data_IF_037725854106
#
_entry.id   IF_037725854106
#
_cell.length_a   1.000
_cell.length_b   1.000
_cell.length_c   1.000
_cell.angle_alpha   90.00
_cell.angle_beta   90.00
_cell.angle_gamma   90.00
#
_symmetry.space_group_name_H-M   'P 1'
#
loop_
_entity.id
_entity.type
_entity.pdbx_description
1 polymer ?
#
# COMPACT_ATOMS: atom_id res chain seq x y z
N UNK A 1 5.30 -9.59 -21.56
CA UNK A 1 4.47 -11.22 -20.61
C UNK A 1 3.53 -10.11 -20.07
N UNK A 2 1.42 -9.95 -20.23
CA UNK A 2 0.76 -9.18 -19.74
C UNK A 2 0.81 -10.06 -18.37
N UNK A 3 1.47 -9.54 -17.28
CA UNK A 3 1.01 -9.85 -15.52
C UNK A 3 0.69 -8.82 -14.84
N UNK A 4 -0.54 -8.53 -13.99
CA UNK A 4 -1.21 -8.05 -13.20
C UNK A 4 -0.55 -8.28 -11.85
N UNK A 5 -0.57 -6.77 -11.18
CA UNK A 5 -0.08 -7.37 -9.50
C UNK A 5 -0.79 -6.98 -8.51
N UNK A 6 -1.01 -7.13 -7.54
CA UNK A 6 -2.12 -6.62 -6.58
C UNK A 6 -0.75 -6.20 -5.59
N UNK A 7 -0.68 -4.94 -5.07
CA UNK A 7 -0.54 -4.33 -3.72
C UNK A 7 -1.33 -3.77 -2.55
N UNK A 8 -1.49 -4.81 -1.67
CA UNK A 8 -2.04 -4.88 -0.07
C UNK A 8 -1.77 -4.12 0.72
N UNK A 9 -2.83 -3.13 1.32
CA UNK A 9 -2.06 -2.55 2.30
C UNK A 9 -3.04 -1.55 2.92
N UNK A 10 -3.07 -1.01 4.37
CA UNK A 10 -3.87 -0.52 5.29
C UNK A 10 -3.73 0.84 4.52
N UNK A 11 -2.81 1.47 3.78
CA UNK A 11 -2.83 3.22 3.32
C UNK A 11 -3.44 3.64 4.45
N UNK A 12 -2.91 4.15 5.79
CA UNK A 12 -3.45 4.84 6.76
C UNK A 12 -2.47 6.02 7.47
N UNK A 13 -2.03 7.22 6.96
CA UNK A 13 -2.69 7.46 5.12
C UNK A 13 -1.19 6.31 4.05
N UNK A 14 -1.44 6.81 2.68
CA UNK A 14 -0.36 6.57 1.85
C UNK A 14 0.23 7.41 2.06
N UNK A 15 1.64 7.03 1.49
CA UNK A 15 3.03 7.87 1.97
C UNK A 15 3.40 7.99 0.88
N UNK A 16 4.69 8.51 0.75
CA UNK A 16 5.42 9.13 -0.35
C UNK A 16 6.49 7.32 -0.67
N UNK A 17 6.29 6.39 0.47
CA UNK A 17 6.99 4.99 0.07
C UNK A 17 6.12 4.83 -0.35
N UNK A 18 4.56 4.27 -0.19
CA UNK A 18 3.82 3.63 -0.79
C UNK A 18 3.62 4.18 -2.34
N UNK A 19 3.82 5.45 -2.84
CA UNK A 19 3.62 6.08 -3.95
C UNK A 19 4.56 5.43 -5.09
N UNK A 20 6.55 5.48 -4.38
CA UNK A 20 6.73 5.40 -5.01
C UNK A 20 7.23 3.84 -5.27
N UNK A 21 7.25 2.60 -4.56
CA UNK A 21 6.48 1.36 -4.76
C UNK A 21 5.63 1.29 -5.70
N UNK A 22 4.20 1.73 -5.89
CA UNK A 22 3.66 1.69 -7.22
C UNK A 22 3.84 2.33 -8.27
N UNK A 23 4.73 3.67 -8.02
CA UNK A 23 5.31 3.77 -9.32
C UNK A 23 6.48 2.69 -10.05
N UNK A 24 7.14 2.55 -9.30
CA UNK A 24 8.09 1.47 -10.21
C UNK A 24 7.73 0.37 -10.21
N UNK A 25 6.47 -0.45 -10.01
CA UNK A 25 5.49 -1.64 -10.03
C UNK A 25 5.41 -0.98 -11.15
N UNK A 26 4.36 0.06 -11.78
CA UNK A 26 3.82 0.21 -12.81
C UNK A 26 4.25 0.28 -13.99
N UNK A 27 5.50 0.61 -13.85
CA UNK A 27 6.34 0.55 -15.06
C UNK A 27 7.18 -1.32 -15.48
N UNK A 28 6.95 -2.22 -14.10
CA UNK A 28 7.28 -3.75 -14.63
C UNK A 28 6.43 -4.34 -15.02
N UNK A 29 4.72 -4.58 -14.34
CA UNK A 29 3.56 -4.88 -14.40
C UNK A 29 2.96 -4.36 -15.33
N UNK A 30 2.03 -4.94 -16.22
CA UNK A 30 1.32 -4.58 -16.97
C UNK A 30 -0.23 -3.64 -15.99
N UNK A 31 -0.22 -3.91 -15.39
CA UNK A 31 -1.41 -3.52 -14.47
C UNK A 31 -0.98 -3.93 -12.82
N UNK A 32 -1.21 -2.64 -12.03
CA UNK A 32 -0.78 -2.32 -10.21
C UNK A 32 -2.43 -2.68 -10.07
N UNK A 33 -2.98 -3.16 -9.03
CA UNK A 33 -3.68 -2.75 -8.20
C UNK A 33 -3.49 -3.05 -6.82
N UNK A 34 -3.99 -1.79 -6.29
CA UNK A 34 -3.61 -1.31 -5.23
C UNK A 34 -5.21 -1.59 -4.03
N UNK A 35 -5.16 -2.48 -3.37
CA UNK A 35 -6.06 -3.11 -2.37
C UNK A 35 -5.97 -2.71 -1.21
N UNK A 36 -6.89 -1.47 -0.74
CA UNK A 36 -7.24 -1.25 0.60
C UNK A 36 -7.52 -1.93 1.32
N UNK A 37 -7.14 -2.19 2.29
CA UNK A 37 -7.35 -3.24 3.60
C UNK A 37 -8.80 -2.85 4.45
N UNK A 38 -9.81 -3.66 4.59
CA UNK A 38 -10.68 -3.48 5.79
C UNK A 38 -9.98 -3.98 7.09
N UNK A 39 -9.19 -3.31 7.89
CA UNK A 39 -8.75 -4.09 8.99
C UNK A 39 -9.18 -3.31 10.58
N UNK A 40 -10.11 -4.35 10.95
CA UNK A 40 -11.09 -4.74 11.74
C UNK A 40 -9.81 -5.25 12.96
N UNK A 41 -8.33 -5.19 12.93
CA UNK A 41 -7.63 -5.61 14.33
C UNK A 41 -6.74 -4.14 14.48
N UNK A 42 -6.45 -3.14 13.68
CA UNK A 42 -6.09 -1.85 14.06
C UNK A 42 -7.15 -0.41 13.95
N UNK A 43 -6.57 0.17 14.91
CA UNK A 43 -7.50 1.42 15.13
C UNK A 43 -7.06 2.52 13.77
N UNK A 44 -7.62 2.29 13.09
CA UNK A 44 -6.77 3.68 11.58
C UNK A 44 -7.54 4.84 12.15
N UNK A 45 -6.91 5.66 11.98
CA UNK A 45 -6.69 7.18 12.02
C UNK A 45 -7.85 7.59 10.66
N UNK A 46 -7.79 7.04 9.42
CA UNK A 46 -8.86 7.27 8.62
C UNK A 46 -9.51 6.32 8.58
N UNK A 47 -11.08 6.85 8.19
CA UNK A 47 -11.84 5.75 7.68
C UNK A 47 -11.65 4.81 6.60
N UNK A 48 -12.04 3.32 6.70
CA UNK A 48 -12.26 2.27 4.93
C UNK A 48 -12.22 3.40 3.81
N UNK A 49 -12.93 4.37 3.76
CA UNK A 49 -13.43 5.20 2.67
C UNK A 49 -12.58 6.41 2.32
N UNK A 50 -12.42 7.01 3.74
CA UNK A 50 -11.40 8.01 3.15
C UNK A 50 -9.81 7.64 2.77
N UNK A 51 -9.48 6.57 3.53
CA UNK A 51 -7.89 5.86 3.12
C UNK A 51 -8.04 5.52 1.39
N UNK A 52 -9.27 4.58 1.04
CA UNK A 52 -9.68 4.35 -0.37
C UNK A 52 -9.53 5.97 -1.29
N UNK A 53 -9.89 7.13 -0.60
CA UNK A 53 -10.11 8.24 -1.61
C UNK A 53 -8.91 8.72 -1.85
N UNK A 54 -7.85 8.50 -0.34
CA UNK A 54 -6.58 9.36 -0.80
C UNK A 54 -5.72 8.72 -1.64
N UNK A 55 -5.60 7.09 -1.45
CA UNK A 55 -5.16 5.83 -2.47
C UNK A 55 -5.33 6.42 -4.10
N UNK A 56 -6.78 6.35 -4.54
CA UNK A 56 -7.27 7.29 -5.70
C UNK A 56 -6.97 8.41 -5.73
N UNK A 57 -6.90 9.13 -5.48
CA UNK A 57 -6.64 10.76 -5.73
C UNK A 57 -5.06 10.76 -5.69
N UNK A 58 -4.14 10.22 -5.18
CA UNK A 58 -2.79 10.05 -4.95
C UNK A 58 -1.98 9.20 -6.21
N UNK A 59 -3.12 8.25 -6.65
CA UNK A 59 -2.41 7.62 -7.73
C UNK A 59 -2.90 7.60 -9.07
N UNK A 60 -3.90 8.61 -9.54
CA UNK A 60 -4.38 9.15 -10.64
C UNK A 60 -3.71 9.09 -11.61
N UNK A 61 -2.82 9.79 -11.15
CA UNK A 61 -1.93 9.87 -12.30
C UNK A 61 -0.91 8.49 -13.19
N UNK A 62 -1.24 7.52 -13.01
CA UNK A 62 -1.02 6.53 -13.00
C UNK A 62 -1.61 5.73 -14.06
N UNK A 63 -1.60 5.73 -15.33
CA UNK A 63 -2.74 5.21 -16.16
C UNK A 63 -2.93 3.71 -15.85
N UNK A 64 -1.98 2.71 -15.34
CA UNK A 64 -2.13 1.36 -15.17
C UNK A 64 -2.25 0.97 -14.21
N UNK A 65 -2.69 1.77 -12.90
CA UNK A 65 -3.50 1.69 -11.71
C UNK A 65 -4.38 1.95 -11.12
N UNK A 66 -5.05 0.64 -10.60
CA UNK A 66 -6.39 0.80 -9.93
C UNK A 66 -6.00 0.83 -8.34
N UNK A 67 -7.58 1.36 -8.14
CA UNK A 67 -7.47 1.29 -6.36
C UNK A 67 -8.83 0.78 -6.13
N UNK A 68 -8.39 -0.10 -5.45
CA UNK A 68 -9.83 -0.91 -4.83
C UNK A 68 -10.22 -1.77 -3.26
N UNK A 69 -11.42 -1.43 -3.04
CA UNK A 69 -11.77 -1.95 -1.69
C UNK A 69 -11.28 -3.50 -1.53
N UNK A 70 -11.06 -3.88 -0.63
CA UNK A 70 -10.49 -5.33 0.17
C UNK A 70 -11.51 -5.73 0.91
N UNK A 71 -12.19 -6.38 0.73
CA UNK A 71 -13.76 -6.62 1.85
C UNK A 71 -13.61 -8.51 2.27
N UNK A 72 -12.56 -8.83 1.34
CA UNK A 72 -12.47 -10.08 1.83
C UNK A 72 -10.82 -10.58 1.15
N UNK A 73 -10.02 -12.04 1.76
CA UNK A 73 -8.96 -12.18 1.32
C UNK A 73 -8.24 -11.42 0.37
N UNK A 74 -7.00 -11.14 0.68
CA UNK A 74 -6.35 -10.80 -0.73
C UNK A 74 -6.03 -11.62 -1.64
N UNK A 75 -5.63 -12.91 -1.34
CA UNK A 75 -6.20 -14.23 -2.52
C UNK A 75 -6.88 -14.86 -3.20
N UNK A 76 -8.54 -14.15 -2.49
CA UNK A 76 -9.60 -14.16 -3.34
C UNK A 76 -9.51 -13.49 -4.42
N UNK A 77 -9.42 -12.15 -4.02
CA UNK A 77 -9.55 -10.63 -5.00
C UNK A 77 -8.57 -11.27 -5.71
N UNK A 78 -7.15 -11.59 -5.85
CA UNK A 78 -6.20 -12.22 -6.87
C UNK A 78 -6.49 -13.15 -7.68
N UNK A 79 -7.56 -13.64 -7.35
CA UNK A 79 -8.00 -15.16 -8.18
C UNK A 79 -9.02 -14.59 -9.14
N UNK A 80 -9.60 -13.47 -8.56
CA UNK A 80 -11.31 -13.16 -9.31
C UNK A 80 -10.42 -11.82 -10.60
N UNK A 81 -9.63 -11.24 -9.82
CA UNK A 81 -8.74 -9.81 -11.02
C UNK A 81 -7.62 -10.68 -12.30
N UNK A 82 -7.70 -11.96 -11.65
CA UNK A 82 -6.12 -12.68 -12.69
C UNK A 82 -4.79 -12.14 -12.39
N UNK A 83 -4.94 -11.82 -11.17
CA UNK A 83 -3.35 -11.54 -10.52
C UNK A 83 -2.35 -12.33 -10.28
N UNK A 84 -1.84 -12.46 -10.91
CA UNK A 84 -0.20 -13.56 -10.53
C UNK A 84 0.61 -13.02 -9.73
N UNK A 85 0.83 -11.34 -9.31
CA UNK A 85 1.90 -11.39 -8.17
C UNK A 85 0.92 -10.46 -7.11
N UNK A 86 1.74 -11.03 -5.85
CA UNK A 86 0.95 -10.21 -4.69
C UNK A 86 2.30 -9.14 -4.52
N UNK A 87 2.21 -7.98 -4.58
CA UNK A 87 3.55 -7.36 -4.27
C UNK A 87 3.54 -6.61 -2.85
N UNK A 88 4.52 -6.60 -2.13
CA UNK A 88 4.72 -6.31 -0.79
C UNK A 88 6.29 -5.51 -0.75
N UNK A 89 6.34 -4.55 -0.02
CA UNK A 89 6.95 -3.44 0.46
C UNK A 89 8.10 -4.21 2.00
N UNK A 90 9.27 -4.10 1.51
CA UNK A 90 10.42 -4.34 2.67
C UNK A 90 11.04 -3.37 2.58
N UNK A 91 11.00 -2.90 4.62
CA UNK A 91 11.68 -1.56 4.51
C UNK A 91 12.68 -2.12 5.41
N UNK A 92 12.51 -3.26 6.37
CA UNK A 92 14.07 -3.45 7.34
C UNK A 92 13.79 -5.22 7.52
N UNK A 93 14.83 -5.68 7.71
CA UNK A 93 14.90 -6.93 7.98
C UNK A 93 13.85 -7.46 8.86
N UNK A 94 13.58 -6.68 9.92
CA UNK A 94 12.09 -7.30 10.77
C UNK A 94 10.78 -7.53 10.30
N UNK A 95 10.78 -6.93 9.12
CA UNK A 95 9.39 -7.25 7.85
C UNK A 95 9.73 -8.47 7.85
N UNK A 96 11.02 -8.54 6.97
CA UNK A 96 10.77 -9.97 6.20
C UNK A 96 10.75 -11.16 6.73
N UNK A 97 10.56 -11.78 7.93
CA UNK A 97 9.91 -13.21 8.54
C UNK A 97 8.71 -13.23 8.38
N UNK A 98 7.93 -12.04 9.05
CA UNK A 98 6.68 -11.42 8.61
C UNK A 98 6.20 -11.74 7.02
N UNK A 99 6.50 -11.27 6.31
CA UNK A 99 6.29 -10.92 5.12
C UNK A 99 6.60 -12.47 4.35
N UNK A 100 7.67 -13.25 4.63
CA UNK A 100 7.75 -14.88 4.46
C UNK A 100 6.65 -15.41 4.67
N UNK A 101 6.35 -15.81 5.75
CA UNK A 101 5.49 -16.44 6.51
C UNK A 101 4.35 -16.28 6.03
N UNK A 102 3.47 -14.62 5.47
CA UNK A 102 2.45 -14.39 4.62
C UNK A 102 2.47 -15.30 3.27
N UNK A 103 3.73 -14.74 2.25
CA UNK A 103 3.75 -15.42 1.33
C UNK A 103 3.64 -16.70 1.00
N UNK A 104 4.38 -17.61 2.07
CA UNK A 104 4.29 -19.02 2.09
C UNK A 104 2.97 -19.44 2.38
N UNK A 105 1.45 -18.83 3.47
CA UNK A 105 0.35 -18.93 3.50
C UNK A 105 -0.27 -18.28 2.05
N UNK A 106 -0.19 -17.21 1.23
CA UNK A 106 -0.86 -16.99 0.28
C UNK A 106 -0.25 -18.06 -0.65
N UNK A 107 0.48 -18.52 -0.85
CA UNK A 107 0.65 -19.66 -1.78
C UNK A 107 0.36 -20.83 -1.46
N UNK A 108 -0.19 -21.79 0.01
CA UNK A 108 -0.87 -22.49 -0.05
C UNK A 108 -2.19 -22.18 -0.48
N UNK A 109 -2.64 -20.75 0.18
CA UNK A 109 -4.66 -20.95 -0.51
C UNK A 109 -4.56 -21.02 -1.94
N UNK A 110 -3.58 -19.92 -2.60
CA UNK A 110 -3.26 -20.15 -4.06
C UNK A 110 -2.32 -20.44 -4.65
N UNK A 111 -1.88 -21.60 -5.07
CA UNK A 111 -0.64 -21.75 -5.84
C UNK A 111 -0.17 -20.98 -7.02
N UNK A 112 -1.49 -20.41 -7.46
CA UNK A 112 -1.01 -19.57 -9.13
C UNK A 112 -0.50 -17.82 -8.62
N UNK A 113 -0.41 -17.38 -7.66
CA UNK A 113 -0.16 -16.06 -6.98
C UNK A 113 1.36 -16.50 -6.54
N UNK A 114 2.22 -15.94 -7.09
CA UNK A 114 3.61 -15.64 -6.26
C UNK A 114 3.63 -14.02 -5.64
N UNK A 115 4.44 -14.11 -4.66
CA UNK A 115 4.62 -13.15 -4.10
C UNK A 115 6.08 -12.05 -4.19
N UNK A 116 6.33 -11.01 -4.83
CA UNK A 116 7.25 -10.61 -5.17
C UNK A 116 7.39 -9.18 -4.31
N UNK A 117 8.71 -9.36 -3.70
CA UNK A 117 8.75 -8.10 -2.61
C UNK A 117 10.17 -6.98 -3.17
N UNK A 118 9.61 -5.69 -3.36
CA UNK A 118 10.33 -4.50 -3.27
C UNK A 118 10.67 -3.66 -2.29
N UNK A 119 12.08 -3.53 -2.10
CA UNK A 119 12.33 -2.33 -1.33
C UNK A 119 12.25 -1.26 -1.73
N UNK A 120 11.43 0.13 -1.10
CA UNK A 120 11.58 0.95 -1.14
C UNK A 120 12.91 1.70 -1.65
N UNK A 121 12.65 3.13 -1.95
CA UNK A 121 13.77 3.84 -2.53
C UNK A 121 14.67 4.36 -1.13
N UNK A 122 15.63 4.69 -0.69
CA UNK A 122 16.47 4.80 0.15
C UNK A 122 15.96 5.73 1.17
N UNK A 123 15.35 7.20 0.40
CA UNK A 123 15.06 8.14 1.10
C UNK A 123 13.70 7.75 1.65
N UNK A 124 12.83 6.59 1.39
CA UNK A 124 11.96 6.44 1.82
C UNK A 124 11.30 5.04 2.60
N UNK A 125 12.85 4.84 3.32
CA UNK A 125 13.23 3.22 4.10
C UNK A 125 12.55 3.82 5.05
N UNK A 126 12.87 4.87 5.97
CA UNK A 126 12.66 5.13 7.51
C UNK A 126 11.16 5.88 7.58
N UNK A 127 10.01 5.97 5.85
CA UNK A 127 9.11 6.38 6.18
C UNK A 127 7.72 5.14 6.65
N UNK A 128 6.90 5.30 7.61
CA UNK A 128 5.57 4.61 8.08
C UNK A 128 4.49 5.66 8.46
N UNK A 129 3.41 5.21 7.82
CA UNK A 129 2.60 5.57 8.09
C UNK A 129 1.78 6.11 9.92
N UNK A 130 2.77 5.24 10.36
CA UNK A 130 2.40 5.73 11.94
C UNK A 130 3.48 7.02 12.50
N UNK A 131 4.70 6.97 12.08
CA UNK A 131 5.30 8.30 11.72
C UNK A 131 5.28 9.08 11.45
N UNK A 132 4.36 9.07 10.12
CA UNK A 132 4.03 10.02 9.61
C UNK A 132 2.79 10.93 10.52
N UNK A 133 1.84 9.76 11.25
CA UNK A 133 0.23 10.39 11.93
C UNK A 133 1.75 11.17 13.31
N UNK A 134 2.43 10.47 13.93
CA UNK A 134 2.98 10.83 15.07
C UNK A 134 3.90 12.39 14.73
N UNK A 135 4.39 12.97 13.43
CA UNK A 135 4.48 14.10 13.05
C UNK A 135 3.44 14.72 12.63
N UNK A 136 2.39 14.59 12.42
CA UNK A 136 1.53 15.31 11.89
C UNK A 136 0.64 15.98 13.40
N UNK A 137 0.69 14.81 14.58
CA UNK A 137 0.32 15.45 15.54
C UNK A 137 0.85 16.37 16.88
N UNK A 138 2.29 16.67 16.51
CA UNK A 138 3.17 17.50 17.18
C UNK A 138 3.52 18.42 15.63
N UNK A 139 2.52 19.06 14.64
CA UNK A 139 2.71 20.13 13.44
C UNK A 139 4.18 19.93 12.88
N UNK A 140 4.86 18.73 12.88
CA UNK A 140 5.76 18.39 11.84
C UNK A 140 5.86 18.89 10.51
N UNK A 141 6.48 19.18 9.89
CA UNK A 141 6.82 19.05 8.43
C UNK A 141 6.32 17.61 7.75
N UNK A 142 5.60 17.74 7.26
CA UNK A 142 4.95 16.31 6.15
C UNK A 142 5.51 16.59 4.92
N UNK A 143 5.52 17.39 3.80
CA UNK A 143 5.52 17.93 2.45
C UNK A 143 6.61 17.19 1.72
N UNK A 144 7.55 16.40 2.32
CA UNK A 144 8.42 15.44 1.84
C UNK A 144 7.94 13.98 1.53
N UNK A 145 7.36 14.01 2.80
CA UNK A 145 6.63 12.15 3.36
C UNK A 145 5.09 11.90 2.08
N UNK A 146 4.41 12.52 2.48
CA UNK A 146 3.11 12.68 2.00
C UNK A 146 2.58 13.21 0.58
N UNK A 147 1.47 12.97 -0.29
CA UNK A 147 1.08 14.12 -1.55
C UNK A 147 0.70 15.32 -0.34
N UNK A 148 0.13 16.33 -0.90
CA UNK A 148 -0.58 17.96 -0.49
C UNK A 148 -1.77 17.51 -0.08
N UNK A 149 -2.09 16.64 -0.79
CA UNK A 149 -3.64 16.65 -0.82
C UNK A 149 -3.79 14.97 0.58
N UNK A 150 -2.98 14.28 0.59
CA UNK A 150 -2.75 13.49 2.31
C UNK A 150 -2.32 14.42 3.20
N UNK A 151 -1.68 15.42 3.35
CA UNK A 151 -0.95 16.19 4.06
C UNK A 151 -2.09 17.13 4.91
N UNK A 152 -2.93 17.96 4.03
CA UNK A 152 -4.30 18.46 4.52
C UNK A 152 -5.23 17.67 5.13
N UNK A 153 -5.74 16.58 4.51
CA UNK A 153 -6.61 15.65 5.36
C UNK A 153 -5.64 15.10 6.72
N UNK A 154 -4.52 15.18 7.14
CA UNK A 154 -3.59 14.93 8.14
C UNK A 154 -4.13 15.71 9.32
N UNK A 155 -3.81 17.15 8.62
CA UNK A 155 -3.97 18.46 9.50
C UNK A 155 -5.14 18.45 9.59
N UNK A 156 -6.51 18.32 9.09
CA UNK A 156 -7.74 18.57 9.11
C UNK A 156 -8.01 17.35 10.65
N UNK A 157 -7.48 15.57 10.76
CA UNK A 157 -7.99 14.80 11.20
C UNK A 157 -7.41 14.95 12.57
N UNK A 158 -6.01 15.64 13.04
CA UNK A 158 -4.85 15.36 14.14
C UNK A 158 -5.40 16.93 14.79
N UNK A 159 -6.14 17.92 14.49
CA UNK A 159 -6.63 18.71 15.36
C UNK A 159 -7.59 18.55 16.78
#
# INVERSE_FOLDING_TARGET
MKIKAIYPGTFDPITAGHEDLVKRASNIFESVIVAVAYNTQKHTLFSYDERYDMCRKVLSKYKNVDVIKLDKLTVEHAKELEAKVMLRGLRAVSDFEYEVQLSNLNRAMNPGIESIFLSPDEKYSFISSSIIKDIARHNGELKMFVDDYVEKKLREKVK
#
